data_IF_887435130504
#
_entry.id   IF_887435130504
#
_cell.length_a   1.000
_cell.length_b   1.000
_cell.length_c   1.000
_cell.angle_alpha   90.00
_cell.angle_beta   90.00
_cell.angle_gamma   90.00
#
_symmetry.space_group_name_H-M   'P 1'
#
loop_
_entity.id
_entity.type
_entity.pdbx_description
1 polymer ?
#
# COMPACT_ATOMS: atom_id res chain seq x y z
N UNK A 1 13.72 14.18 -2.00
CA UNK A 1 13.31 13.05 -1.78
C UNK A 1 14.00 12.61 -1.14
N UNK A 2 14.05 10.95 -0.52
CA UNK A 2 15.05 10.78 -0.09
C UNK A 2 16.04 9.92 -0.58
N UNK A 3 17.30 9.82 -0.58
CA UNK A 3 18.56 9.05 -1.12
C UNK A 3 17.99 7.74 -1.31
N UNK A 4 18.59 7.14 -1.97
CA UNK A 4 18.29 5.63 -3.45
C UNK A 4 18.71 4.62 -2.31
N UNK A 5 19.69 4.43 -1.01
CA UNK A 5 20.04 3.47 -0.29
C UNK A 5 18.86 3.37 0.56
N UNK A 6 17.89 4.44 1.38
CA UNK A 6 17.16 4.33 2.19
C UNK A 6 15.70 4.37 1.62
N UNK A 7 15.30 4.49 0.07
CA UNK A 7 14.32 5.63 0.01
C UNK A 7 12.93 4.61 -0.31
N UNK A 8 12.77 3.48 -0.19
CA UNK A 8 12.24 2.14 0.31
C UNK A 8 11.76 2.40 1.68
N UNK A 9 12.35 2.43 2.60
CA UNK A 9 12.15 2.32 4.03
C UNK A 9 11.26 3.89 4.37
N UNK A 10 11.92 4.37 3.69
CA UNK A 10 11.65 5.89 4.24
C UNK A 10 9.75 6.24 3.26
N UNK A 11 9.91 6.28 2.19
CA UNK A 11 8.15 6.38 1.46
C UNK A 11 7.62 5.32 1.99
N UNK A 12 7.77 3.92 2.70
CA UNK A 12 7.12 3.15 2.95
C UNK A 12 6.66 3.11 4.57
N UNK A 13 7.53 3.93 5.28
CA UNK A 13 6.91 4.08 6.70
C UNK A 13 6.17 5.17 6.56
N UNK A 14 6.91 6.23 5.55
CA UNK A 14 5.42 7.14 5.80
C UNK A 14 4.09 6.71 5.39
N UNK A 15 4.16 6.08 4.15
CA UNK A 15 2.73 5.52 3.68
C UNK A 15 2.11 4.69 4.96
N UNK A 16 2.80 3.82 5.35
CA UNK A 16 2.60 2.86 6.59
C UNK A 16 1.32 3.47 7.87
N UNK A 17 2.13 4.58 8.23
CA UNK A 17 1.08 5.26 9.06
C UNK A 17 0.29 6.07 8.84
N UNK A 18 0.40 6.32 7.39
CA UNK A 18 -1.04 6.91 6.17
C UNK A 18 -2.16 5.53 6.44
N UNK A 19 -2.06 4.80 5.85
CA UNK A 19 -3.11 3.66 5.53
C UNK A 19 -3.36 3.41 7.51
N UNK A 20 -2.47 3.06 8.42
CA UNK A 20 -2.31 2.88 9.43
C UNK A 20 -4.27 2.96 9.72
N UNK A 21 -4.54 4.67 9.49
CA UNK A 21 -5.48 4.67 9.89
C UNK A 21 -6.88 3.15 9.45
N UNK A 22 -7.18 3.05 8.58
CA UNK A 22 -8.03 2.01 7.98
C UNK A 22 -8.20 0.70 9.27
N UNK A 23 -6.95 -0.04 9.79
CA UNK A 23 -7.29 -0.88 11.09
C UNK A 23 -7.71 0.19 12.20
N UNK A 24 -7.39 1.28 12.64
CA UNK A 24 -7.76 1.94 13.87
C UNK A 24 -9.29 2.31 13.69
N UNK A 25 -9.73 2.52 12.40
CA UNK A 25 -10.89 2.95 12.21
C UNK A 25 -12.09 1.65 12.65
N UNK A 26 -11.56 0.27 12.27
CA UNK A 26 -12.32 -0.51 12.06
C UNK A 26 -12.83 -0.87 13.78
N UNK A 27 -11.86 -1.15 14.25
CA UNK A 27 -12.27 -0.58 15.89
C UNK A 27 -12.87 0.07 16.58
N UNK A 28 -12.26 1.73 16.57
CA UNK A 28 -12.43 2.67 16.84
C UNK A 28 -14.04 3.17 16.52
N UNK A 29 -14.53 3.05 15.54
CA UNK A 29 -16.06 3.07 15.29
C UNK A 29 -17.16 2.36 15.73
N UNK A 30 -16.73 0.81 15.98
CA UNK A 30 -17.61 -0.02 16.60
C UNK A 30 -17.39 0.07 18.24
N UNK A 31 -16.14 -0.12 18.96
CA UNK A 31 -15.84 -0.22 20.01
C UNK A 31 -15.84 0.78 21.03
N UNK A 32 -15.67 2.13 20.09
CA UNK A 32 -15.19 3.07 20.83
C UNK A 32 -16.36 4.51 20.46
N UNK A 33 -16.88 4.27 19.68
CA UNK A 33 -18.40 5.44 19.59
C UNK A 33 -19.61 4.67 19.45
N UNK A 34 -19.72 3.60 18.65
CA UNK A 34 -21.19 2.55 18.68
C UNK A 34 -21.63 1.42 19.49
N UNK A 35 -20.67 1.10 20.39
CA UNK A 35 -21.15 0.19 21.25
C UNK A 35 -21.40 0.91 22.55
N UNK A 36 -20.53 2.39 23.06
CA UNK A 36 -20.81 2.68 24.06
C UNK A 36 -22.42 3.92 23.66
N UNK A 37 -22.65 4.40 22.36
CA UNK A 37 -23.61 4.74 22.51
C UNK A 37 -24.83 3.87 22.41
N UNK A 38 -24.84 2.82 21.98
CA UNK A 38 -25.95 2.29 22.35
C UNK A 38 -26.13 1.68 23.69
N UNK A 39 -25.10 1.49 24.87
CA UNK A 39 -25.15 0.84 25.67
C UNK A 39 -25.49 2.18 26.87
N UNK A 40 -25.23 3.79 26.56
CA UNK A 40 -26.02 4.38 27.17
C UNK A 40 -27.76 4.70 26.94
N UNK A 41 -27.83 3.83 25.95
CA UNK A 41 -29.56 3.85 25.64
C UNK A 41 -30.06 4.12 24.52
N UNK A 42 -28.91 4.77 23.15
CA UNK A 42 -28.87 5.10 22.14
C UNK A 42 -29.95 4.08 21.36
N UNK A 43 -30.43 4.51 20.12
CA UNK A 43 -31.08 3.69 19.29
C UNK A 43 -30.39 3.36 18.28
N UNK A 44 -29.84 2.53 17.50
CA UNK A 44 -28.77 1.87 16.64
C UNK A 44 -28.22 2.92 15.62
N UNK A 45 -29.78 3.16 14.89
CA UNK A 45 -29.73 3.96 13.84
C UNK A 45 -29.40 5.57 13.85
N UNK A 46 -29.55 5.88 15.39
CA UNK A 46 -29.12 7.22 16.23
C UNK A 46 -27.38 7.27 16.32
N UNK A 47 -27.16 6.01 16.87
CA UNK A 47 -25.94 5.82 17.37
C UNK A 47 -24.75 5.83 15.98
N UNK A 48 -25.53 5.46 15.10
CA UNK A 48 -24.45 4.95 13.92
C UNK A 48 -24.11 6.63 13.21
N UNK A 49 -25.68 7.83 12.98
CA UNK A 49 -25.30 8.86 12.71
C UNK A 49 -24.39 9.93 13.22
N UNK A 50 -24.02 9.53 14.68
CA UNK A 50 -23.68 10.27 15.69
C UNK A 50 -22.30 9.85 15.34
N UNK A 51 -22.27 8.96 15.29
CA UNK A 51 -20.46 8.39 15.29
C UNK A 51 -19.81 9.12 14.49
N UNK A 52 -20.32 9.00 13.16
CA UNK A 52 -20.13 9.19 11.65
C UNK A 52 -20.10 10.68 11.90
N UNK A 53 -20.10 11.84 12.51
CA UNK A 53 -20.12 13.18 12.83
C UNK A 53 -18.13 13.10 13.63
N UNK A 54 -17.91 11.75 14.04
CA UNK A 54 -16.14 11.75 14.85
C UNK A 54 -15.19 12.07 13.69
N UNK A 55 -15.69 10.96 12.49
CA UNK A 55 -14.25 11.32 11.88
C UNK A 55 -14.61 12.56 10.51
N UNK A 56 -15.54 13.16 10.65
CA UNK A 56 -15.66 14.33 10.09
C UNK A 56 -14.87 15.75 10.76
N UNK A 57 -15.08 15.45 11.83
CA UNK A 57 -14.86 16.81 12.90
C UNK A 57 -13.05 16.48 13.07
N UNK A 58 -12.78 15.18 12.91
CA UNK A 58 -11.35 14.91 13.37
C UNK A 58 -10.78 14.85 11.62
N UNK A 59 -11.19 14.87 10.62
CA UNK A 59 -10.56 15.44 9.35
C UNK A 59 -10.56 16.90 9.59
N UNK A 60 -11.37 18.08 9.63
CA UNK A 60 -10.99 19.00 9.69
C UNK A 60 -10.16 19.31 10.51
N UNK A 61 -9.98 19.05 11.33
CA UNK A 61 -9.14 19.27 12.80
C UNK A 61 -7.76 18.55 12.25
N UNK A 62 -7.93 17.70 11.66
CA UNK A 62 -6.16 17.44 10.73
C UNK A 62 -5.90 18.50 9.69
N UNK A 63 -6.82 18.84 8.84
CA UNK A 63 -6.56 19.69 7.74
C UNK A 63 -6.17 21.03 7.95
N UNK A 64 -6.97 21.54 9.41
CA UNK A 64 -6.18 23.18 10.40
C UNK A 64 -5.10 22.44 10.79
N UNK A 65 -4.59 21.34 11.85
CA UNK A 65 -3.58 21.50 11.81
C UNK A 65 -2.46 21.47 10.96
N UNK A 66 -2.76 20.65 9.93
CA UNK A 66 -1.47 20.33 8.54
C UNK A 66 -1.70 21.76 8.21
N UNK A 67 -2.34 22.96 8.05
CA UNK A 67 -2.53 24.22 7.82
C UNK A 67 -1.52 25.12 8.70
N UNK A 68 -1.74 24.84 9.95
CA UNK A 68 -0.97 25.68 10.81
C UNK A 68 0.31 25.10 11.15
N UNK A 69 0.52 23.94 11.35
CA UNK A 69 1.35 23.06 12.01
C UNK A 69 2.66 22.74 10.92
N UNK A 70 2.44 22.48 10.26
CA UNK A 70 3.30 21.76 9.48
C UNK A 70 4.10 22.87 8.20
N UNK A 71 5.41 22.54 7.83
CA UNK A 71 6.23 23.46 7.14
C UNK A 71 6.22 22.73 5.98
N UNK A 72 6.41 23.29 4.61
CA UNK A 72 6.40 22.98 3.22
C UNK A 72 8.15 22.11 2.97
N UNK A 73 9.18 22.29 3.29
CA UNK A 73 10.42 22.16 3.80
C UNK A 73 10.89 22.02 5.06
N UNK A 74 12.07 20.86 5.35
CA UNK A 74 12.58 20.89 6.77
C UNK A 74 12.90 22.52 7.20
N UNK A 75 13.26 23.29 6.17
CA UNK A 75 14.28 24.69 6.43
C UNK A 75 13.47 25.87 5.83
N UNK A 76 12.12 25.78 5.39
CA UNK A 76 11.66 26.50 4.70
C UNK A 76 9.85 26.48 4.86
N UNK A 77 9.19 27.53 4.89
CA UNK A 77 7.51 27.20 5.16
C UNK A 77 7.03 28.15 3.59
N UNK A 78 5.95 27.19 2.83
CA UNK A 78 5.57 27.97 1.52
C UNK A 78 7.17 27.45 0.48
N UNK A 79 7.04 26.45 0.38
CA UNK A 79 7.77 25.73 -0.76
C UNK A 79 7.25 26.29 -2.01
N UNK A 80 8.29 27.44 -3.08
CA UNK A 80 7.82 27.53 -4.62
C UNK A 80 8.46 26.04 -4.73
N UNK A 81 7.88 25.66 -5.87
CA UNK A 81 8.06 24.20 -6.79
C UNK A 81 8.92 25.06 -7.90
N UNK A 82 8.59 26.25 -8.31
CA UNK A 82 9.61 26.63 -9.07
C UNK A 82 11.32 26.36 -9.05
N UNK A 83 12.01 25.95 -7.45
CA UNK A 83 13.28 26.06 -6.95
C UNK A 83 13.51 24.78 -7.65
N UNK A 84 13.13 23.91 -7.68
CA UNK A 84 13.24 22.34 -8.20
C UNK A 84 13.25 22.44 -10.03
N UNK A 85 12.80 23.50 -10.84
CA UNK A 85 13.08 23.71 -12.19
C UNK A 85 11.78 23.19 -12.56
N UNK A 86 10.69 22.61 -12.16
CA UNK A 86 9.84 22.46 -12.69
C UNK A 86 8.72 23.06 -12.77
N UNK A 87 8.49 24.52 -13.55
CA UNK A 87 7.59 25.43 -13.39
C UNK A 87 6.55 24.75 -13.99
N UNK A 88 6.72 24.20 -15.55
CA UNK A 88 5.45 23.56 -16.01
C UNK A 88 4.80 22.90 -15.87
N UNK A 89 3.14 22.84 -15.60
CA UNK A 89 2.67 22.30 -15.23
C UNK A 89 2.18 20.77 -15.76
N UNK A 90 2.29 19.55 -15.92
CA UNK A 90 2.04 18.48 -16.25
C UNK A 90 0.68 18.54 -17.60
N UNK A 91 1.30 18.30 -18.32
CA UNK A 91 -0.04 18.60 -19.38
C UNK A 91 -0.56 16.59 -19.33
N UNK A 92 -1.55 16.43 -20.09
CA UNK A 92 -2.56 15.07 -20.74
C UNK A 92 -1.38 14.17 -21.21
N UNK A 93 -0.68 15.05 -22.19
CA UNK A 93 0.65 14.11 -22.74
C UNK A 93 1.56 13.87 -21.99
N UNK A 94 2.14 14.10 -21.30
CA UNK A 94 2.67 13.50 -19.88
C UNK A 94 2.61 12.22 -19.26
N UNK A 95 1.12 12.47 -19.29
CA UNK A 95 0.53 10.65 -18.82
C UNK A 95 0.69 9.77 -19.61
N UNK A 96 0.04 10.22 -21.09
CA UNK A 96 0.02 8.84 -22.32
C UNK A 96 1.51 8.72 -22.31
N UNK A 97 2.45 9.38 -22.32
CA UNK A 97 3.93 8.97 -22.19
C UNK A 97 4.00 8.22 -21.32
N UNK A 98 4.31 8.43 -19.99
CA UNK A 98 4.17 7.27 -19.09
C UNK A 98 3.29 6.28 -18.93
N UNK A 99 2.04 6.32 -19.58
CA UNK A 99 1.69 4.59 -19.86
C UNK A 99 2.02 3.98 -20.99
N UNK A 100 2.77 4.77 -22.23
CA UNK A 100 3.64 4.09 -23.00
C UNK A 100 4.44 3.00 -22.70
N UNK A 101 5.09 3.57 -21.31
CA UNK A 101 6.29 2.23 -20.54
C UNK A 101 5.49 1.30 -19.85
N UNK A 102 5.67 0.13 -20.17
CA UNK A 102 5.32 -1.52 -19.68
C UNK A 102 5.78 -1.71 -18.62
N UNK A 103 6.75 -0.85 -17.78
CA UNK A 103 7.02 -1.43 -16.55
C UNK A 103 6.24 -0.34 -15.73
N UNK A 104 6.12 0.52 -16.27
CA UNK A 104 4.79 1.83 -15.35
C UNK A 104 3.24 1.25 -15.38
N UNK A 105 2.89 0.21 -16.20
CA UNK A 105 1.45 -0.23 -15.80
C UNK A 105 1.49 -1.44 -15.36
N UNK A 106 2.71 -2.47 -15.86
CA UNK A 106 2.59 -3.30 -14.61
C UNK A 106 2.97 -3.28 -13.15
N UNK A 107 3.27 -2.23 -13.15
CA UNK A 107 3.61 -1.22 -11.44
C UNK A 107 2.24 -1.07 -11.23
N UNK A 108 1.30 0.04 -11.92
CA UNK A 108 0.37 0.14 -11.53
C UNK A 108 -0.85 -1.08 -11.20
N UNK A 109 -1.08 -2.01 -12.03
CA UNK A 109 -1.08 -3.56 -11.92
C UNK A 109 -0.71 -3.90 -10.67
N UNK A 110 0.35 -4.13 -10.19
CA UNK A 110 1.11 -4.94 -8.94
C UNK A 110 0.70 -3.83 -7.94
N UNK A 111 0.62 -2.37 -7.64
CA UNK A 111 -0.05 -1.94 -6.83
C UNK A 111 -1.24 -1.74 -7.07
N UNK A 112 -1.76 -2.15 -7.93
CA UNK A 112 -3.73 -2.48 -7.97
C UNK A 112 -3.47 -4.06 -7.09
N UNK A 113 -3.10 -4.71 -7.44
CA UNK A 113 -2.81 -5.91 -6.78
C UNK A 113 -2.29 -6.31 -5.16
N UNK A 114 -2.27 -5.48 -4.80
CA UNK A 114 -1.55 -5.28 -3.16
C UNK A 114 -2.33 -4.04 -2.37
N UNK A 115 -2.02 -3.11 -2.95
CA UNK A 115 -2.91 -1.91 -2.11
C UNK A 115 -4.48 -1.95 -2.28
N UNK A 116 -5.04 -2.50 -3.77
CA UNK A 116 -6.47 -2.19 -4.09
C UNK A 116 -6.73 -3.39 -3.67
N UNK A 117 -6.26 -4.39 -3.25
CA UNK A 117 -6.43 -6.35 -2.54
C UNK A 117 -6.38 -5.37 -0.96
N UNK A 118 -5.48 -4.74 -0.15
CA UNK A 118 -5.92 -4.07 1.15
C UNK A 118 -7.19 -3.05 1.30
N UNK A 119 -7.80 -2.17 0.55
CA UNK A 119 -8.60 -1.43 0.26
C UNK A 119 -10.18 -2.40 0.30
N UNK A 120 -10.00 -3.62 -0.31
CA UNK A 120 -10.91 -4.38 -0.94
C UNK A 120 -11.37 -5.25 0.53
N UNK A 121 -9.96 -5.48 1.30
CA UNK A 121 -9.80 -6.24 2.64
C UNK A 121 -10.97 -5.33 3.62
N UNK A 122 -10.39 -4.24 3.68
CA UNK A 122 -10.68 -3.27 4.61
C UNK A 122 -12.46 -3.10 4.67
N UNK A 123 -12.95 -3.48 3.42
CA UNK A 123 -14.51 -3.30 3.13
C UNK A 123 -15.33 -4.85 3.54
N UNK A 124 -14.29 -5.54 3.42
CA UNK A 124 -14.49 -6.98 3.35
C UNK A 124 -14.71 -7.78 4.47
N UNK A 125 -13.60 -7.74 5.31
CA UNK A 125 -13.31 -8.50 6.37
C UNK A 125 -14.36 -8.60 7.70
N UNK A 126 -14.67 -7.47 7.62
CA UNK A 126 -15.35 -7.24 8.93
C UNK A 126 -17.18 -7.99 8.65
N UNK A 127 -17.83 -7.66 7.09
CA UNK A 127 -18.54 -8.64 6.99
C UNK A 127 -18.81 -10.17 7.13
N UNK A 128 -17.51 -10.19 6.11
CA UNK A 128 -16.74 -11.97 6.52
C UNK A 128 -17.06 -12.49 7.89
N UNK A 129 -15.62 -12.12 8.78
CA UNK A 129 -16.37 -12.66 10.16
C UNK A 129 -17.61 -12.62 10.84
N UNK A 130 -18.48 -11.22 10.51
CA UNK A 130 -19.44 -11.06 11.03
C UNK A 130 -20.34 -11.99 10.41
N UNK A 131 -20.59 -12.24 9.07
CA UNK A 131 -22.12 -12.85 8.61
C UNK A 131 -21.23 -14.75 8.25
N UNK A 132 -19.97 -14.68 8.01
CA UNK A 132 -19.48 -15.99 7.67
C UNK A 132 -19.38 -17.12 8.91
N UNK A 133 -18.29 -16.43 9.88
CA UNK A 133 -17.82 -16.99 10.99
C UNK A 133 -19.34 -16.76 12.17
N UNK A 134 -19.65 -15.62 11.72
CA UNK A 134 -20.45 -15.65 12.70
C UNK A 134 -20.62 -14.86 14.18
N UNK A 135 -19.26 -13.90 13.74
CA UNK A 135 -18.71 -13.21 15.32
C UNK A 135 -19.82 -11.95 15.96
N UNK A 136 -19.56 -11.85 16.73
CA UNK A 136 -20.13 -10.46 17.60
C UNK A 136 -19.03 -9.30 16.79
N UNK A 137 -20.43 -8.23 16.82
CA UNK A 137 -19.37 -6.94 15.69
C UNK A 137 -18.37 -6.66 16.39
N UNK A 138 -17.84 -6.55 17.61
CA UNK A 138 -16.95 -5.95 17.72
C UNK A 138 -15.77 -6.70 17.80
N UNK A 139 -15.61 -8.41 17.90
CA UNK A 139 -14.83 -9.14 17.81
C UNK A 139 -14.51 -9.17 16.34
N UNK A 140 -15.58 -9.48 15.15
CA UNK A 140 -14.99 -9.25 13.88
C UNK A 140 -14.62 -7.89 13.03
N UNK A 141 -15.05 -6.48 13.49
CA UNK A 141 -14.05 -5.93 13.80
C UNK A 141 -12.96 -5.77 14.32
N UNK A 142 -12.66 -6.00 15.40
CA UNK A 142 -11.24 -6.24 15.77
C UNK A 142 -10.13 -7.26 14.94
N UNK A 143 -10.70 -8.25 14.64
CA UNK A 143 -9.81 -9.11 13.58
C UNK A 143 -9.76 -8.80 12.13
N UNK A 144 -10.93 -7.82 11.87
CA UNK A 144 -10.74 -6.83 10.29
C UNK A 144 -9.81 -5.71 11.01
N UNK A 145 -9.61 -5.52 12.20
CA UNK A 145 -8.93 -4.31 12.13
C UNK A 145 -7.15 -4.90 12.16
N UNK A 146 -7.13 -5.75 12.73
CA UNK A 146 -5.65 -6.41 13.01
C UNK A 146 -5.27 -6.72 11.85
N UNK A 147 -5.93 -6.59 10.47
CA UNK A 147 -5.41 -6.47 9.03
C UNK A 147 -4.87 -5.15 8.70
N UNK A 148 -5.79 -4.04 9.03
CA UNK A 148 -5.13 -2.57 8.27
C UNK A 148 -4.22 -1.86 9.50
N UNK A 149 -4.10 -2.74 10.59
CA UNK A 149 -2.83 -2.38 11.86
C UNK A 149 -1.76 -2.81 11.31
N UNK A 150 -1.70 -4.06 10.57
CA UNK A 150 -0.29 -4.43 10.00
C UNK A 150 0.36 -3.16 9.28
N UNK A 151 0.13 -1.75 8.95
CA UNK A 151 0.65 -0.98 8.37
C UNK A 151 1.58 -0.66 9.41
N UNK A 152 1.68 -0.68 10.32
CA UNK A 152 2.30 0.07 11.57
C UNK A 152 3.81 -0.13 11.09
N UNK A 153 4.17 -1.42 10.49
CA UNK A 153 5.51 -1.96 10.52
C UNK A 153 5.62 -2.75 9.09
N UNK A 154 4.67 -3.75 8.90
CA UNK A 154 4.73 -4.51 7.90
C UNK A 154 5.29 -3.79 5.99
N UNK A 155 4.31 -2.76 6.19
CA UNK A 155 4.72 -1.72 5.15
C UNK A 155 6.13 -1.33 4.81
N UNK A 156 6.83 -0.92 5.90
CA UNK A 156 8.04 -0.49 6.70
C UNK A 156 8.99 -0.98 5.98
N UNK A 157 8.91 -2.81 6.58
CA UNK A 157 9.21 -4.17 6.48
C UNK A 157 9.68 -4.08 5.12
N UNK A 158 9.00 -4.29 4.16
CA UNK A 158 8.88 -4.52 2.62
C UNK A 158 9.45 -3.03 2.02
N UNK A 159 9.82 -1.87 2.68
CA UNK A 159 10.38 -0.86 2.45
C UNK A 159 12.11 -1.19 3.06
N UNK A 160 11.99 -1.95 3.84
CA UNK A 160 13.71 -2.04 4.29
C UNK A 160 14.60 -3.05 3.56
N UNK A 161 13.07 -4.53 3.37
CA UNK A 161 13.49 -5.58 2.57
C UNK A 161 13.82 -5.28 1.16
N UNK A 162 13.60 -4.36 0.74
CA UNK A 162 13.58 -3.60 -0.51
C UNK A 162 14.90 -3.01 -0.77
N UNK A 163 15.29 -2.42 0.28
CA UNK A 163 16.47 -1.61 0.54
C UNK A 163 17.78 -2.55 0.46
N UNK A 164 17.32 -3.61 1.71
CA UNK A 164 18.45 -4.44 2.14
C UNK A 164 18.86 -5.19 0.58
N UNK A 165 18.12 -5.89 0.22
CA UNK A 165 18.29 -6.63 -1.04
C UNK A 165 18.75 -5.98 -2.40
N UNK A 166 18.33 -4.73 -2.38
CA UNK A 166 19.56 -3.53 -3.24
C UNK A 166 21.12 -3.69 -2.70
N UNK A 167 20.90 -3.46 -1.42
CA UNK A 167 22.39 -2.65 -1.17
C UNK A 167 23.72 -4.75 -1.50
N UNK A 168 22.67 -5.57 -1.35
CA UNK A 168 23.51 -6.56 -1.65
C UNK A 168 23.87 -7.52 -3.15
N UNK A 169 22.33 -6.78 -3.50
CA UNK A 169 22.57 -7.91 -4.84
C UNK A 169 22.02 -6.48 -6.12
N UNK A 170 21.96 -5.24 -5.54
CA UNK A 170 21.71 -4.25 -7.14
C UNK A 170 19.88 -4.12 -7.37
N UNK A 171 20.01 -3.46 -8.01
CA UNK A 171 18.36 -3.21 -8.31
C UNK A 171 17.57 -4.27 -8.66
N UNK A 172 17.82 -5.71 -8.85
CA UNK A 172 17.08 -7.03 -9.41
C UNK A 172 16.74 -7.38 -7.64
N UNK A 173 17.41 -7.03 -6.73
CA UNK A 173 16.91 -7.05 -5.40
C UNK A 173 15.67 -6.33 -4.80
N UNK A 174 15.39 -5.31 -5.57
CA UNK A 174 14.16 -5.04 -5.11
C UNK A 174 13.00 -5.36 -6.50
N UNK A 175 13.05 -5.70 -7.44
CA UNK A 175 12.20 -6.98 -7.77
C UNK A 175 12.25 -8.29 -7.27
N UNK A 176 13.29 -9.18 -7.24
CA UNK A 176 13.02 -10.04 -6.22
C UNK A 176 11.71 -9.52 -4.67
N UNK A 177 12.27 -8.72 -4.45
CA UNK A 177 11.73 -8.22 -2.96
C UNK A 177 9.97 -8.00 -3.05
N UNK A 178 9.88 -7.33 -4.52
CA UNK A 178 8.30 -7.29 -4.77
C UNK A 178 7.55 -8.22 -5.36
N UNK A 179 8.43 -9.05 -5.94
CA UNK A 179 8.11 -10.29 -6.35
C UNK A 179 7.78 -11.42 -4.94
N UNK A 180 8.65 -11.99 -4.14
CA UNK A 180 8.21 -12.72 -3.33
C UNK A 180 7.06 -12.10 -2.44
N UNK A 181 7.21 -10.49 -2.37
CA UNK A 181 5.74 -10.02 -1.65
C UNK A 181 4.29 -10.46 -1.91
N UNK A 182 4.45 -10.32 -3.12
CA UNK A 182 3.09 -10.64 -3.76
C UNK A 182 3.11 -11.62 -4.26
N UNK A 183 4.31 -12.51 -4.02
CA UNK A 183 3.87 -14.21 -4.36
C UNK A 183 3.23 -14.83 -3.00
N UNK A 184 3.97 -14.59 -1.90
CA UNK A 184 3.31 -14.75 -0.94
C UNK A 184 1.97 -14.25 -0.37
N UNK A 185 1.59 -13.20 -0.36
CA UNK A 185 0.46 -12.52 -0.05
C UNK A 185 -0.65 -13.33 -1.48
N UNK A 186 -0.30 -13.74 -2.31
CA UNK A 186 -1.52 -14.46 -3.58
C UNK A 186 -1.84 -15.94 -2.30
N UNK A 187 -0.77 -16.18 -2.36
CA UNK A 187 -0.78 -17.74 -1.93
C UNK A 187 -1.52 -17.58 -0.18
N UNK A 188 -1.10 -16.90 0.71
CA UNK A 188 -1.94 -16.49 1.68
C UNK A 188 -3.10 -15.91 1.54
N UNK A 189 -3.68 -15.13 0.79
CA UNK A 189 -5.33 -14.97 0.18
C UNK A 189 -5.68 -16.28 -0.26
N UNK A 190 -5.25 -16.89 -1.40
CA UNK A 190 -5.51 -18.29 -1.92
C UNK A 190 -6.08 -19.00 -0.48
N UNK A 191 -4.84 -19.26 0.94
CA UNK A 191 -5.24 -20.30 1.59
C UNK A 191 -6.29 -19.36 2.45
N UNK A 192 -6.83 -18.35 2.79
CA UNK A 192 -7.45 -17.74 3.52
C UNK A 192 -8.75 -18.15 3.01
N UNK A 193 -8.92 -18.08 1.75
CA UNK A 193 -10.37 -18.37 1.03
C UNK A 193 -10.48 -20.08 0.96
N UNK A 194 -9.60 -20.83 1.39
CA UNK A 194 -10.21 -22.22 2.10
C UNK A 194 -10.43 -22.48 3.81
N UNK A 195 -9.95 -21.72 4.29
CA UNK A 195 -10.65 -21.33 5.44
C UNK A 195 -12.30 -21.37 6.36
N UNK A 196 -12.55 -22.26 6.05
CA UNK A 196 -14.33 -22.89 6.12
C UNK A 196 -14.73 -22.20 7.38
N UNK A 197 -16.12 -21.94 8.08
CA UNK A 197 -16.82 -21.53 9.53
C UNK A 197 -16.77 -23.27 9.94
N UNK A 198 -16.52 -24.12 9.57
CA UNK A 198 -16.47 -25.30 10.61
C UNK A 198 -15.26 -24.92 11.26
N UNK A 199 -13.94 -24.80 10.77
CA UNK A 199 -12.63 -24.63 11.75
C UNK A 199 -12.86 -23.38 12.69
N UNK A 200 -12.19 -23.65 13.98
CA UNK A 200 -12.66 -22.29 14.55
C UNK A 200 -11.78 -20.85 14.10
N UNK A 201 -12.68 -20.09 14.50
CA UNK A 201 -12.24 -18.25 13.83
C UNK A 201 -10.61 -18.28 14.01
N UNK A 202 -9.98 -18.89 15.27
CA UNK A 202 -8.90 -18.18 15.25
C UNK A 202 -7.50 -18.90 14.49
N UNK A 203 -7.94 -19.92 13.28
CA UNK A 203 -7.29 -20.56 12.27
C UNK A 203 -7.15 -19.46 10.93
N UNK A 204 -8.62 -18.48 10.76
CA UNK A 204 -8.73 -17.78 10.30
C UNK A 204 -7.53 -16.82 10.41
N UNK A 205 -8.14 -16.22 12.07
CA UNK A 205 -6.54 -15.08 12.34
C UNK A 205 -5.54 -15.72 12.13
N UNK A 206 -5.05 -16.55 12.01
CA UNK A 206 -3.28 -17.40 11.94
C UNK A 206 -3.42 -16.14 10.47
N UNK A 207 -4.00 -17.24 9.58
CA UNK A 207 -3.94 -17.11 8.04
C UNK A 207 -4.12 -15.37 7.86
N UNK A 208 -4.73 -14.89 8.40
CA UNK A 208 -4.68 -13.12 7.51
C UNK A 208 -3.74 -12.45 8.57
N UNK A 209 -3.39 -12.77 9.90
CA UNK A 209 -2.03 -12.23 9.91
C UNK A 209 -0.61 -12.29 8.79
N UNK A 210 -0.92 -13.51 8.36
CA UNK A 210 0.06 -13.82 7.17
C UNK A 210 -0.04 -12.85 5.90
N UNK A 211 -1.45 -13.29 5.56
CA UNK A 211 -2.06 -12.31 4.38
C UNK A 211 -1.96 -11.04 4.41
N UNK A 212 -2.02 -9.99 5.68
CA UNK A 212 -1.51 -9.04 5.95
C UNK A 212 -0.20 -8.71 5.37
N UNK A 213 0.80 -9.05 6.02
CA UNK A 213 1.77 -9.22 6.27
C UNK A 213 2.07 -8.82 4.94
N UNK A 214 2.26 -9.63 4.07
CA UNK A 214 2.78 -10.12 2.77
C UNK A 214 1.76 -8.98 1.98
N UNK A 215 0.69 -8.37 2.09
CA UNK A 215 0.18 -7.29 1.22
C UNK A 215 0.61 -5.92 1.37
N UNK A 216 0.85 -6.00 2.75
CA UNK A 216 1.72 -4.66 3.47
C UNK A 216 3.08 -4.57 3.15
N UNK A 217 3.58 -5.72 2.95
CA UNK A 217 5.26 -5.89 2.22
C UNK A 217 5.12 -5.36 1.03
N UNK A 218 4.59 -5.85 0.02
CA UNK A 218 4.49 -5.66 -1.52
C UNK A 218 4.03 -4.15 -1.50
N UNK A 219 3.36 -3.71 -0.58
CA UNK A 219 2.80 -1.85 -1.24
C UNK A 219 4.21 -1.33 -0.57
N UNK A 220 5.02 -1.24 0.36
CA UNK A 220 6.25 -0.98 0.64
C UNK A 220 7.54 -1.06 -0.63
N UNK A 221 7.75 -2.66 -0.72
CA UNK A 221 8.60 -3.03 -1.77
C UNK A 221 8.46 -1.94 -3.41
N UNK A 222 6.99 -1.58 -3.41
CA UNK A 222 6.43 -1.26 -4.58
C UNK A 222 7.03 0.09 -4.54
N UNK A 223 7.45 1.00 -3.34
CA UNK A 223 7.67 2.23 -3.43
C UNK A 223 9.10 2.23 -2.97
N UNK A 224 9.95 1.37 -3.46
CA UNK A 224 11.27 1.45 -3.32
C UNK A 224 11.73 1.15 -5.00
N UNK A 225 10.43 0.55 -5.78
CA UNK A 225 10.73 1.03 -6.75
C UNK A 225 10.52 1.95 -7.57
N UNK A 226 9.12 2.47 -7.84
CA UNK A 226 8.74 3.64 -8.45
C UNK A 226 9.65 4.51 -8.43
N UNK A 227 10.26 5.26 -7.34
CA UNK A 227 11.23 6.54 -7.85
C UNK A 227 12.39 6.29 -9.08
N UNK A 228 12.41 4.77 -9.18
CA UNK A 228 13.51 4.78 -10.45
C UNK A 228 12.87 4.42 -11.38
N UNK A 229 11.61 4.67 -11.97
CA UNK A 229 10.93 4.06 -13.01
C UNK A 229 10.65 5.03 -14.56
N UNK A 230 10.41 6.34 -14.06
CA UNK A 230 11.06 7.77 -14.86
C UNK A 230 11.19 8.46 -13.92
N UNK A 231 12.19 8.97 -14.20
CA UNK A 231 13.03 10.19 -12.82
C UNK A 231 12.67 11.38 -13.59
N UNK A 232 12.33 11.62 -14.83
CA UNK A 232 11.92 13.18 -15.09
C UNK A 232 10.48 12.93 -14.92
N UNK A 233 9.61 12.21 -15.15
CA UNK A 233 7.80 12.31 -14.78
C UNK A 233 7.66 11.49 -13.38
N UNK A 234 8.62 11.53 -12.16
CA UNK A 234 8.58 10.83 -11.22
C UNK A 234 7.21 11.05 -10.45
N UNK A 235 6.61 12.12 -10.64
CA UNK A 235 5.20 12.84 -10.20
C UNK A 235 4.47 11.97 -10.53
N UNK A 236 4.01 12.05 -12.03
CA UNK A 236 3.05 11.25 -12.68
C UNK A 236 3.15 10.11 -12.48
N UNK A 237 4.01 9.12 -12.65
CA UNK A 237 4.43 7.70 -12.12
C UNK A 237 3.74 7.60 -10.90
N UNK A 238 4.11 8.17 -9.98
CA UNK A 238 3.86 8.14 -8.33
C UNK A 238 2.53 8.42 -8.33
N UNK A 239 1.47 9.15 -8.75
CA UNK A 239 0.10 9.74 -8.72
C UNK A 239 -0.42 7.94 -9.52
N UNK A 240 0.06 7.48 -10.96
CA UNK A 240 -0.72 6.86 -11.88
C UNK A 240 -0.47 5.16 -11.01
N UNK A 241 0.75 5.19 -10.18
CA UNK A 241 0.92 3.84 -9.91
C UNK A 241 0.25 3.64 -8.39
N UNK A 242 -0.07 4.92 -7.48
CA UNK A 242 -1.04 5.43 -6.50
C UNK A 242 -2.64 5.26 -6.50
N UNK A 243 -2.79 5.37 -8.23
CA UNK A 243 -4.63 5.55 -8.50
C UNK A 243 -4.83 4.31 -8.56
N UNK A 244 -3.01 3.05 -9.38
CA UNK A 244 -4.04 2.02 -9.52
C UNK A 244 -4.30 1.04 -8.15
N UNK A 245 -3.94 1.43 -7.01
CA UNK A 245 -4.24 0.63 -5.77
C UNK A 245 -5.80 0.78 -5.52
N UNK A 246 -6.18 2.04 -5.92
CA UNK A 246 -7.68 2.44 -6.30
C UNK A 246 -8.42 1.79 -7.26
N UNK A 247 -7.85 1.44 -8.30
CA UNK A 247 -8.20 1.03 -9.11
C UNK A 247 -8.52 -0.78 -8.95
N UNK A 248 -7.53 -1.36 -8.42
CA UNK A 248 -7.54 -2.49 -7.72
C UNK A 248 -8.66 -2.42 -6.75
N UNK A 249 -8.89 -2.12 -6.15
CA UNK A 249 -10.29 -1.95 -4.93
C UNK A 249 -11.47 -2.09 -5.59
N UNK A 250 -11.73 -1.40 -7.04
CA UNK A 250 -12.72 -1.16 -7.87
C UNK A 250 -12.40 -2.67 -9.00
N UNK A 251 -11.64 -3.16 -9.01
CA UNK A 251 -11.73 -4.39 -10.40
C UNK A 251 -12.31 -5.67 -8.56
N UNK A 252 -11.89 -5.73 -7.66
CA UNK A 252 -12.05 -6.79 -6.38
C UNK A 252 -13.47 -6.52 -6.26
N UNK A 253 -13.85 -5.35 -6.16
CA UNK A 253 -15.12 -5.19 -5.88
C UNK A 253 -16.26 -5.70 -6.78
N UNK A 254 -16.11 -5.16 -7.94
CA UNK A 254 -16.71 -5.57 -9.24
C UNK A 254 -16.72 -6.91 -9.81
N UNK A 255 -15.35 -7.52 -9.73
CA UNK A 255 -15.32 -9.02 -10.79
C UNK A 255 -15.28 -9.68 -9.85
N UNK A 256 -15.01 -9.85 -8.54
CA UNK A 256 -14.27 -10.74 -7.46
C UNK A 256 -15.78 -11.18 -6.48
N UNK A 257 -16.04 -10.10 -5.60
CA UNK A 257 -16.76 -9.74 -4.54
C UNK A 257 -18.58 -9.47 -4.48
N UNK A 258 -18.59 -8.79 -5.70
CA UNK A 258 -19.82 -8.80 -6.31
C UNK A 258 -20.88 -9.89 -6.71
N UNK A 259 -19.96 -10.71 -7.65
CA UNK A 259 -21.13 -11.27 -8.51
C UNK A 259 -20.72 -12.75 -8.33
N UNK A 260 -20.06 -13.49 -7.25
CA UNK A 260 -19.95 -14.10 -6.49
C UNK A 260 -20.29 -14.14 -5.21
N UNK A 261 -21.33 -15.82 -5.56
CA UNK A 261 -22.46 -15.18 -4.29
C UNK A 261 -22.05 -16.59 -2.81
N UNK A 262 -20.74 -17.37 -3.34
CA UNK A 262 -20.00 -18.70 -2.60
C UNK A 262 -19.25 -17.61 -1.63
N UNK A 263 -19.45 -17.99 -0.42
CA UNK A 263 -18.30 -16.98 0.57
C UNK A 263 -16.83 -17.26 0.71
N UNK A 264 -16.48 -18.09 0.36
CA UNK A 264 -14.99 -18.15 -0.16
C UNK A 264 -14.23 -18.16 -1.43
N UNK A 265 -15.14 -18.21 -2.32
CA UNK A 265 -14.33 -17.98 -3.87
C UNK A 265 -13.77 -17.21 -4.20
N UNK A 266 -14.68 -15.68 -4.06
CA UNK A 266 -14.06 -14.61 -4.16
C UNK A 266 -12.37 -14.44 -3.76
N UNK A 267 -12.19 -14.82 -2.68
CA UNK A 267 -10.89 -14.67 -2.00
C UNK A 267 -9.83 -15.33 -3.03
N UNK A 268 -10.56 -16.66 -3.27
CA UNK A 268 -8.85 -17.98 -4.15
C UNK A 268 -9.19 -17.16 -5.74
N UNK A 269 -9.84 -16.75 -6.42
CA UNK A 269 -10.10 -16.00 -7.80
C UNK A 269 -9.54 -14.48 -7.51
N UNK A 270 -9.73 -13.61 -6.50
CA UNK A 270 -8.33 -12.82 -6.00
C UNK A 270 -7.03 -12.86 -5.81
N UNK A 271 -6.90 -14.10 -5.14
CA UNK A 271 -5.55 -14.42 -5.28
C UNK A 271 -4.88 -14.78 -6.81
N UNK A 272 -5.68 -15.28 -7.53
CA UNK A 272 -5.38 -15.26 -8.75
C UNK A 272 -5.25 -14.25 -9.50
N UNK A 273 -5.37 -13.57 -8.94
CA UNK A 273 -5.64 -12.14 -9.82
C UNK A 273 -3.97 -11.57 -9.30
N UNK A 274 -3.53 -11.38 -8.01
CA UNK A 274 -2.32 -11.19 -7.39
C UNK A 274 -1.49 -11.99 -8.19
N UNK A 275 -1.54 -13.37 -7.74
CA UNK A 275 -0.87 -14.29 -8.65
C UNK A 275 -0.08 -14.20 -10.33
N UNK A 276 -1.37 -13.23 -11.01
CA UNK A 276 -0.97 -12.94 -11.94
C UNK A 276 0.04 -11.80 -12.29
N UNK A 277 -0.60 -11.00 -11.54
CA UNK A 277 0.41 -9.55 -11.78
C UNK A 277 1.95 -9.74 -10.76
N UNK A 278 2.07 -10.83 -9.78
CA UNK A 278 3.26 -11.35 -9.44
C UNK A 278 4.17 -11.70 -10.32
N UNK A 279 3.76 -12.85 -11.31
CA UNK A 279 4.42 -13.40 -12.00
C UNK A 279 4.91 -12.33 -13.29
N UNK A 280 4.53 -11.55 -13.40
CA UNK A 280 5.06 -9.83 -14.30
C UNK A 280 6.32 -9.73 -13.85
N UNK A 281 6.57 -9.97 -12.67
CA UNK A 281 7.85 -9.12 -12.00
C UNK A 281 9.26 -9.35 -13.38
N UNK A 282 9.61 -10.42 -13.84
CA UNK A 282 10.01 -10.56 -14.70
C UNK A 282 9.97 -9.62 -16.09
N UNK A 283 8.94 -9.43 -16.21
CA UNK A 283 9.19 -8.15 -17.76
C UNK A 283 10.03 -7.08 -17.00
N UNK A 284 9.85 -6.70 -15.61
CA UNK A 284 10.66 -5.38 -15.60
C UNK A 284 12.14 -5.48 -15.66
N UNK A 285 12.65 -4.45 -17.19
CA UNK A 285 13.65 -4.10 -17.47
C UNK A 285 14.53 -2.82 -17.44
N UNK A 286 15.79 -2.39 -16.97
CA UNK A 286 16.10 -0.98 -17.36
C UNK A 286 17.76 -1.67 -18.06
N UNK A 287 17.80 -0.47 -19.62
CA UNK A 287 19.40 -0.76 -19.79
C UNK A 287 20.26 -0.21 -18.55
N UNK A 288 19.97 0.45 -17.37
CA UNK A 288 20.78 0.77 -16.61
C UNK A 288 20.64 0.15 -15.28
N UNK A 289 19.77 -0.40 -14.92
CA UNK A 289 19.40 -1.29 -13.95
C UNK A 289 19.87 -3.12 -13.65
N UNK A 290 19.09 -3.33 -15.35
CA UNK A 290 18.83 -4.98 -15.57
C UNK A 290 17.67 -5.18 -15.05
N UNK A 291 17.21 -5.93 -14.66
CA UNK A 291 15.90 -6.85 -14.67
C UNK A 291 16.05 -7.87 -13.72
N UNK A 292 15.49 -8.74 -13.49
CA UNK A 292 14.94 -9.92 -12.01
C UNK A 292 16.20 -10.59 -12.67
N UNK A 293 16.61 -10.96 -13.55
CA UNK A 293 17.49 -12.32 -13.70
C UNK A 293 18.40 -11.53 -14.96
N UNK A 294 18.67 -10.61 -15.25
CA UNK A 294 19.84 -9.79 -16.05
C UNK A 294 20.33 -9.20 -15.49
N UNK A 295 21.92 -8.47 -15.38
CA UNK A 295 22.34 -7.42 -15.21
C UNK A 295 22.11 -6.17 -15.59
N UNK A 296 22.80 -5.21 -15.46
CA UNK A 296 22.38 -4.11 -16.62
C UNK A 296 23.48 -4.12 -17.42
N UNK A 297 22.97 -4.15 -18.78
CA UNK A 297 23.94 -3.80 -19.79
C UNK A 297 24.22 -2.34 -20.05
N UNK A 298 24.69 -1.33 -19.62
CA UNK A 298 25.56 -0.32 -19.40
C UNK A 298 25.80 -0.27 -18.29
N UNK A 299 27.45 -0.31 -18.24
CA UNK A 299 28.18 0.33 -16.83
C UNK A 299 27.54 1.48 -16.76
N UNK A 300 27.75 2.03 -15.49
CA UNK A 300 27.41 3.04 -15.26
C UNK A 300 28.76 3.75 -15.07
N UNK A 301 29.29 4.86 -15.50
CA UNK A 301 30.84 5.12 -15.33
C UNK A 301 30.44 5.82 -13.93
N UNK A 302 31.07 5.37 -12.77
CA UNK A 302 31.26 6.03 -11.74
C UNK A 302 31.66 7.66 -11.54
N UNK A 303 30.22 8.17 -11.13
CA UNK A 303 30.46 9.93 -10.99
C UNK A 303 31.50 10.12 -9.68
N UNK A 304 32.41 10.73 -10.41
CA UNK A 304 33.89 10.82 -9.63
C UNK A 304 33.05 11.76 -8.10
N UNK A 305 33.51 10.98 -6.66
CA UNK A 305 33.49 11.37 -5.29
C UNK A 305 33.96 12.63 -5.51
N UNK A 306 32.57 13.98 -5.44
CA UNK A 306 33.66 15.16 -5.03
C UNK A 306 33.98 14.54 -3.62
N UNK A 307 35.14 14.90 -3.42
CA UNK A 307 36.23 14.98 -2.54
C UNK A 307 35.55 16.17 -1.29
N UNK A 308 34.91 15.85 -0.47
CA UNK A 308 34.65 16.99 0.58
C UNK A 308 36.04 18.17 0.45
N UNK A 309 36.28 19.34 0.12
CA UNK A 309 37.60 20.27 0.43
C UNK A 309 37.16 20.38 1.75
N UNK A 310 38.27 19.82 2.20
CA UNK A 310 38.55 20.45 3.83
C UNK A 310 38.87 21.51 3.60
N UNK A 311 38.19 22.94 3.76
CA UNK A 311 39.12 24.33 4.35
C UNK A 311 38.85 24.46 5.30
N UNK A 312 39.73 24.76 6.29
CA UNK A 312 39.61 25.49 7.43
C UNK A 312 39.47 26.85 6.95
N UNK A 313 39.03 27.25 7.87
CA UNK A 313 38.74 29.00 8.34
C UNK A 313 37.69 29.20 9.24
#
# INVERSE_FOLDING_TARGET
>A
MFAPNVIGTANATAAGWGNLGGGVTQIFMISVLFNPMVDSGMLPDTAWRVAMVVPAVLFVVCAVSMKLLCWDTPTAKRFDVAVTGKTQKPSLWDYVEVLKDVRVLVMIMQYSACFGTELAMNNQLATHFRTYFQMAAADASALAGAFGLMNLFARSLGGITSDLLFKYIGFRGRIWAQFLSLFFEAIFLFCFGLVDNSQPWYVALAVLVFFSLFVQMAEGTSYGIVPFMNKQQLAIVSALVGAGGNLGAVIAGFCFYRPIDEPLLPFQVHAGYVMFWALLSPCYYWSEHGGMFHGPAVVQKSEPKVEAAETAV
#
